data_IF_878569730841
#
_entry.id   IF_878569730841
#
_cell.length_a   1.000
_cell.length_b   1.000
_cell.length_c   1.000
_cell.angle_alpha   90.00
_cell.angle_beta   90.00
_cell.angle_gamma   90.00
#
_symmetry.space_group_name_H-M   'P 1'
#
loop_
_entity.id
_entity.type
_entity.pdbx_description
1 polymer ?
#
# COMPACT_ATOMS: atom_id res chain seq x y z
N UNK A 1 -4.98 0.03 -11.85
CA UNK A 1 -5.30 1.62 -11.69
C UNK A 1 -5.96 1.93 -10.40
N UNK A 2 -6.17 3.02 -9.82
CA UNK A 2 -5.88 3.41 -8.42
C UNK A 2 -7.36 5.01 -8.51
N UNK A 3 -8.02 4.72 -7.46
CA UNK A 3 -8.29 5.92 -6.83
C UNK A 3 -8.46 6.59 -5.96
N UNK A 4 -8.95 7.91 -5.56
CA UNK A 4 -8.49 8.73 -4.51
C UNK A 4 -10.34 8.77 -4.08
N UNK A 5 -10.44 8.39 -2.48
CA UNK A 5 -11.73 8.26 -2.10
C UNK A 5 -11.23 9.62 -1.02
N UNK A 6 -12.04 10.76 -0.82
CA UNK A 6 -12.35 11.86 0.11
C UNK A 6 -13.56 11.18 1.02
N UNK A 7 -13.00 11.20 2.50
CA UNK A 7 -13.93 11.22 3.86
C UNK A 7 -14.04 12.38 4.51
N UNK A 8 -15.09 12.61 4.45
CA UNK A 8 -15.39 13.62 5.74
C UNK A 8 -16.14 13.38 7.30
N UNK A 9 -14.94 13.29 8.24
CA UNK A 9 -15.48 12.63 9.45
C UNK A 9 -16.63 13.90 9.91
N UNK A 10 -17.77 13.53 10.48
CA UNK A 10 -18.41 14.60 11.41
C UNK A 10 -17.94 15.25 12.20
N UNK A 11 -16.95 15.49 12.64
CA UNK A 11 -16.10 16.32 13.37
C UNK A 11 -14.91 17.24 12.70
N UNK A 12 -15.33 17.42 10.87
CA UNK A 12 -14.48 18.09 10.49
C UNK A 12 -13.33 17.84 9.73
N UNK A 13 -12.51 16.65 9.98
CA UNK A 13 -11.44 16.07 10.11
C UNK A 13 -11.93 15.49 8.47
N UNK A 14 -10.77 15.60 7.12
CA UNK A 14 -10.80 15.01 5.90
C UNK A 14 -9.72 14.12 6.09
N UNK A 15 -9.58 13.05 5.81
CA UNK A 15 -9.49 11.81 5.16
C UNK A 15 -9.36 11.62 3.75
N UNK A 16 -8.18 11.09 3.15
CA UNK A 16 -8.06 10.85 2.04
C UNK A 16 -7.39 9.61 1.61
N UNK A 17 -8.39 8.65 1.22
CA UNK A 17 -7.83 6.99 1.24
C UNK A 17 -7.65 7.02 -0.19
N UNK A 18 -6.05 5.97 -0.42
CA UNK A 18 -5.96 5.84 -2.04
C UNK A 18 -6.03 4.39 -2.11
N UNK A 19 -6.92 4.13 -2.69
CA UNK A 19 -6.39 2.43 -3.11
C UNK A 19 -5.86 2.04 -4.62
N UNK A 20 -5.07 1.16 -4.94
CA UNK A 20 -4.60 1.02 -5.97
C UNK A 20 -4.66 -0.90 -6.42
N UNK A 21 -5.30 -0.96 -7.39
CA UNK A 21 -5.52 -2.10 -7.87
C UNK A 21 -5.00 -2.49 -9.02
N UNK A 22 -3.74 -3.42 -9.56
CA UNK A 22 -3.11 -3.99 -10.38
C UNK A 22 -3.69 -5.49 -10.57
N UNK A 23 -3.73 -5.79 -11.68
CA UNK A 23 -4.13 -7.61 -12.36
C UNK A 23 -2.73 -8.28 -11.69
N UNK A 24 -3.23 -9.37 -10.61
CA UNK A 24 -1.89 -9.96 -10.40
C UNK A 24 -1.31 -9.18 -9.49
N UNK A 25 -1.69 -8.40 -8.84
CA UNK A 25 -0.90 -8.18 -7.57
C UNK A 25 -2.04 -7.26 -6.34
N UNK A 26 -2.00 -7.97 -5.27
CA UNK A 26 -2.66 -7.73 -3.97
C UNK A 26 -3.43 -6.03 -3.95
N UNK A 27 -4.57 -5.62 -3.78
CA UNK A 27 -4.75 -4.50 -3.45
C UNK A 27 -4.39 -3.85 -2.70
N UNK A 28 -3.65 -2.50 -2.92
CA UNK A 28 -3.04 -1.68 -2.16
C UNK A 28 -3.76 -0.53 -1.49
N UNK A 29 -3.99 -0.61 -0.48
CA UNK A 29 -4.92 1.12 0.04
C UNK A 29 -4.35 1.71 1.60
N UNK A 30 -4.23 2.99 1.25
CA UNK A 30 -3.61 3.56 2.44
C UNK A 30 -4.47 5.34 2.77
N UNK A 31 -4.53 5.38 3.65
CA UNK A 31 -5.21 6.58 3.86
C UNK A 31 -4.01 7.99 4.56
N UNK A 32 -4.78 9.27 4.04
CA UNK A 32 -3.59 9.90 4.30
C UNK A 32 -4.49 11.81 4.36
N UNK A 33 -3.90 12.34 5.45
CA UNK A 33 -4.68 13.36 5.62
C UNK A 33 -4.88 14.40 4.81
N UNK A 34 -3.87 14.54 3.64
CA UNK A 34 -3.73 15.22 2.43
C UNK A 34 -4.00 14.70 0.80
N UNK A 35 -4.55 15.74 0.31
CA UNK A 35 -4.78 14.77 -1.15
C UNK A 35 -3.50 14.88 -1.63
N UNK A 36 -2.77 15.66 -1.87
CA UNK A 36 -1.53 15.85 -2.84
C UNK A 36 -0.67 14.45 -1.95
N UNK A 37 -0.66 14.00 -1.27
CA UNK A 37 0.54 13.24 -0.46
C UNK A 37 -0.22 11.95 -0.79
N UNK A 38 -1.41 11.85 -0.84
CA UNK A 38 -2.49 10.34 -1.63
C UNK A 38 -1.94 10.04 -3.30
N UNK A 39 -2.16 11.27 -4.07
CA UNK A 39 -1.77 11.33 -5.35
C UNK A 39 -0.26 11.20 -5.53
N UNK A 40 0.48 11.55 -5.22
CA UNK A 40 1.81 11.33 -4.82
C UNK A 40 2.03 9.77 -4.45
N UNK A 41 1.26 9.33 -3.39
CA UNK A 41 1.72 7.62 -3.28
C UNK A 41 1.18 7.02 -4.10
N UNK A 42 0.10 7.02 -5.07
CA UNK A 42 -0.43 6.47 -6.33
C UNK A 42 0.44 6.08 -6.91
N UNK A 43 1.43 7.58 -7.52
CA UNK A 43 2.32 7.49 -8.81
C UNK A 43 3.39 6.40 -8.12
N UNK A 44 3.94 6.77 -7.24
CA UNK A 44 5.35 5.80 -6.63
C UNK A 44 5.18 4.64 -6.65
N UNK A 45 3.81 4.05 -5.72
CA UNK A 45 3.52 2.69 -6.01
C UNK A 45 3.74 2.14 -6.76
N UNK A 46 2.59 2.15 -7.81
CA UNK A 46 2.47 2.01 -9.37
C UNK A 46 3.24 2.12 -9.57
N UNK A 47 4.56 2.83 -9.93
CA UNK A 47 5.52 2.99 -10.47
C UNK A 47 6.70 1.33 -9.84
N UNK A 48 6.81 1.19 -8.57
CA UNK A 48 7.19 -0.09 -8.15
C UNK A 48 6.41 -1.21 -8.38
N UNK A 49 5.33 -1.14 -8.59
CA UNK A 49 4.68 -2.46 -9.33
C UNK A 49 5.09 -2.45 -10.27
N UNK A 50 5.12 -1.70 -11.38
CA UNK A 50 5.81 -1.79 -12.58
C UNK A 50 6.78 -1.88 -13.29
N UNK A 51 7.71 -1.44 -12.06
CA UNK A 51 9.27 -1.50 -12.19
C UNK A 51 9.59 -3.22 -11.90
N UNK A 52 8.67 -3.82 -11.32
CA UNK A 52 8.82 -5.35 -10.54
C UNK A 52 9.65 -5.34 -9.26
N UNK A 53 9.71 -3.65 -9.08
CA UNK A 53 10.43 -3.99 -7.48
C UNK A 53 9.37 -3.87 -6.43
N UNK A 54 7.96 -4.64 -6.72
CA UNK A 54 7.35 -5.07 -5.38
C UNK A 54 7.87 -6.23 -4.63
N UNK A 55 8.89 -5.96 -4.05
CA UNK A 55 9.03 -7.28 -2.85
C UNK A 55 8.23 -7.08 -2.00
N UNK A 56 7.06 -8.50 -1.63
CA UNK A 56 6.35 -8.86 -1.24
C UNK A 56 7.20 -9.06 0.53
N UNK A 57 6.91 -7.57 1.14
CA UNK A 57 7.71 -7.79 2.57
C UNK A 57 7.15 -8.54 3.21
N UNK A 58 5.84 -8.67 2.57
CA UNK A 58 4.61 -9.79 4.13
C UNK A 58 4.88 -11.04 4.21
N UNK A 59 5.25 -11.87 3.00
CA UNK A 59 6.07 -13.15 2.38
C UNK A 59 7.25 -13.01 3.53
N UNK A 60 8.19 -12.26 3.21
CA UNK A 60 9.42 -11.78 3.59
C UNK A 60 9.97 -11.95 4.91
N UNK A 61 8.82 -11.10 5.91
CA UNK A 61 8.97 -11.30 7.56
C UNK A 61 8.37 -13.02 7.81
N UNK A 62 7.69 -13.33 7.46
CA UNK A 62 6.84 -15.11 7.55
C UNK A 62 7.93 -16.09 7.33
N UNK A 63 8.59 -15.79 7.19
CA UNK A 63 9.97 -17.05 6.14
C UNK A 63 10.99 -16.21 6.81
N UNK A 64 11.32 -15.44 8.43
CA UNK A 64 13.00 -15.75 8.09
C UNK A 64 13.73 -16.73 9.02
N UNK A 65 15.00 -16.58 8.44
CA UNK A 65 15.96 -17.41 8.68
C UNK A 65 16.09 -18.41 10.44
N UNK A 66 15.41 -17.06 11.21
CA UNK A 66 15.56 -17.88 12.88
C UNK A 66 14.24 -18.88 12.71
N UNK A 67 13.44 -18.59 12.09
CA UNK A 67 11.88 -20.02 12.28
C UNK A 67 12.52 -21.19 11.19
N UNK A 68 13.59 -20.58 10.05
CA UNK A 68 14.33 -22.40 9.74
C UNK A 68 14.95 -22.76 11.04
N UNK A 69 15.88 -22.16 12.06
CA UNK A 69 16.87 -22.71 12.72
C UNK A 69 16.12 -23.20 13.73
N UNK A 70 14.72 -22.81 14.39
CA UNK A 70 13.97 -23.22 15.47
C UNK A 70 13.60 -24.75 14.95
N UNK A 71 13.36 -24.75 13.69
CA UNK A 71 12.91 -26.16 13.68
C UNK A 71 13.35 -27.18 13.67
N UNK A 72 14.74 -27.07 13.61
CA UNK A 72 15.41 -28.29 13.77
C UNK A 72 16.28 -28.24 15.06
#
# INVERSE_FOLDING_TARGET
MGTIREHRAKTGTVTFTATLWEIGHPTACETFSRKSDAKAWLIQEKAKIQQGLYLDVGQAHKHTVGEAIDRY
#
